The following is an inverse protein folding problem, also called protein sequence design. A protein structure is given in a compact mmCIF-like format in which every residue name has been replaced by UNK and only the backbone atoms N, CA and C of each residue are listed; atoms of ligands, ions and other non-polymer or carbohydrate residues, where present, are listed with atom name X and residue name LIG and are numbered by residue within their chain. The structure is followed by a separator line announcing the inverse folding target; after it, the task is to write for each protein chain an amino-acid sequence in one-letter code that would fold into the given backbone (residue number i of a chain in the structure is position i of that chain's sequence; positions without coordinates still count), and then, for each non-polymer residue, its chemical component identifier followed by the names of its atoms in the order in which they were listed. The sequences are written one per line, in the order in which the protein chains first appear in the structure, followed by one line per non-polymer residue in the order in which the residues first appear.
data_IF_959345051021
#
_entry.id   IF_959345051021
#
_cell.length_a   1.000
_cell.length_b   1.000
_cell.length_c   1.000
_cell.angle_alpha   90.00
_cell.angle_beta   90.00
_cell.angle_gamma   90.00
#
_symmetry.space_group_name_H-M   'P 1'
#
loop_
_entity.id
_entity.type
_entity.pdbx_description
1 polymer ?
#
# COMPACT_ATOMS: atom_id res chain seq x y z
N UNK A 1 -8.34 -1.62 21.63
CA UNK A 1 -6.94 -1.52 20.95
C UNK A 1 -5.92 0.09 21.57
N UNK A 2 -4.77 -0.39 22.28
CA UNK A 2 -3.95 0.72 22.55
C UNK A 2 -3.67 1.00 21.04
N UNK A 3 -4.04 2.09 20.19
CA UNK A 3 -2.62 2.82 19.30
C UNK A 3 -1.56 2.99 20.00
N UNK A 4 -0.68 2.34 20.01
CA UNK A 4 0.78 2.72 20.62
C UNK A 4 1.29 4.24 20.20
N UNK A 5 0.66 4.15 18.66
CA UNK A 5 1.58 5.64 18.11
C UNK A 5 0.70 7.31 18.58
N UNK A 6 -0.38 6.93 19.00
CA UNK A 6 -1.14 7.94 19.23
C UNK A 6 -0.88 7.69 21.16
N UNK A 7 -0.67 7.25 21.52
CA UNK A 7 -0.35 7.19 22.77
C UNK A 7 0.33 7.69 22.90
N UNK A 8 2.37 7.43 22.41
CA UNK A 8 3.09 8.24 22.32
C UNK A 8 3.03 9.63 21.78
N UNK A 9 2.23 9.97 20.78
CA UNK A 9 1.88 11.22 20.82
C UNK A 9 1.33 12.60 21.63
N UNK A 10 0.33 11.90 22.59
CA UNK A 10 0.42 12.23 23.89
C UNK A 10 1.12 12.80 24.52
N UNK A 11 2.32 11.92 24.74
CA UNK A 11 3.84 12.55 25.36
C UNK A 11 4.82 13.58 24.27
N UNK A 12 4.78 12.92 23.09
CA UNK A 12 6.06 13.61 22.50
C UNK A 12 5.59 14.36 21.53
N UNK A 13 4.42 15.05 21.53
CA UNK A 13 3.64 15.72 20.83
C UNK A 13 3.80 15.56 18.74
N UNK A 14 4.39 16.51 18.36
CA UNK A 14 4.60 16.72 16.53
C UNK A 14 5.82 16.21 16.56
N UNK A 15 6.65 15.44 17.35
CA UNK A 15 8.05 15.40 17.22
C UNK A 15 8.33 14.18 16.25
N UNK A 16 9.56 14.25 15.38
CA UNK A 16 9.78 13.21 14.35
C UNK A 16 9.29 11.95 15.40
N UNK A 17 9.06 11.06 15.03
CA UNK A 17 8.99 9.55 15.18
C UNK A 17 9.29 8.73 14.22
N UNK A 18 9.88 7.41 13.88
CA UNK A 18 10.43 6.60 13.44
C UNK A 18 9.13 5.99 13.73
N UNK A 19 8.25 5.48 12.54
CA UNK A 19 7.38 4.72 12.66
C UNK A 19 7.40 3.69 11.86
N UNK A 20 7.24 2.80 12.09
CA UNK A 20 7.19 0.81 11.37
C UNK A 20 5.68 0.97 11.45
N UNK A 21 5.56 0.46 9.47
CA UNK A 21 3.82 0.52 9.23
C UNK A 21 3.92 -1.22 8.27
N UNK A 22 2.79 -1.49 7.78
CA UNK A 22 3.08 -2.99 7.33
C UNK A 22 1.45 -2.39 6.14
N UNK A 23 1.72 -2.78 4.66
CA UNK A 23 0.73 -1.96 3.83
C UNK A 23 0.74 -3.49 2.89
N UNK A 24 -0.50 -3.49 2.03
CA UNK A 24 -1.17 -4.26 1.15
C UNK A 24 -0.94 -3.79 0.07
N UNK A 25 -0.49 -3.90 -0.65
CA UNK A 25 -0.89 -3.97 -2.49
C UNK A 25 -2.00 -4.79 -2.68
N UNK A 26 -3.01 -4.66 -2.92
CA UNK A 26 -3.70 -5.73 -3.39
C UNK A 26 -3.96 -5.49 -5.22
N UNK A 27 -4.05 -6.80 -5.99
CA UNK A 27 -4.14 -6.91 -7.15
C UNK A 27 -4.79 -7.74 -7.46
N UNK A 28 -5.93 -7.31 -8.31
CA UNK A 28 -7.16 -8.71 -8.82
C UNK A 28 -6.38 -9.17 -9.79
N UNK A 29 -7.34 -9.69 -10.34
CA UNK A 29 -7.25 -11.32 -11.78
C UNK A 29 -6.96 -10.24 -12.86
N UNK A 30 -7.20 -9.02 -12.85
CA UNK A 30 -6.84 -8.08 -13.92
C UNK A 30 -5.85 -7.19 -14.19
N UNK A 31 -5.10 -7.78 -13.09
CA UNK A 31 -4.20 -6.66 -12.61
C UNK A 31 -4.13 -5.36 -12.51
N UNK A 32 -5.07 -5.21 -11.62
CA UNK A 32 -5.41 -3.80 -11.34
C UNK A 32 -5.45 -4.32 -9.73
N UNK A 33 -5.05 -2.68 -9.26
CA UNK A 33 -4.54 -2.60 -7.81
C UNK A 33 -5.77 -2.04 -7.41
N UNK A 34 -6.15 -2.00 -6.06
CA UNK A 34 -6.79 -1.42 -5.05
C UNK A 34 -6.13 -0.45 -4.47
N UNK A 35 -7.49 0.87 -4.54
CA UNK A 35 -6.73 2.13 -4.06
C UNK A 35 -7.62 2.38 -3.30
N UNK A 36 -7.41 2.89 -1.57
CA UNK A 36 -8.46 3.17 -0.95
C UNK A 36 -8.20 5.46 -1.00
N UNK A 37 -9.17 6.11 -1.22
CA UNK A 37 -9.43 7.49 -0.78
C UNK A 37 -8.97 7.82 0.59
N UNK A 38 -8.21 8.47 1.07
CA UNK A 38 -8.59 8.90 2.66
C UNK A 38 -9.31 10.06 2.97
N UNK A 39 -10.14 10.40 4.07
CA UNK A 39 -10.65 11.40 4.16
C UNK A 39 -10.47 12.11 4.92
N UNK A 40 -9.03 12.28 5.47
CA UNK A 40 -8.80 13.37 6.00
C UNK A 40 -7.81 14.13 4.85
N UNK A 41 -6.89 14.31 3.56
CA UNK A 41 -6.93 14.45 2.90
C UNK A 41 -6.88 14.58 1.47
N UNK A 42 -7.82 13.63 1.14
CA UNK A 42 -8.19 13.01 -0.22
C UNK A 42 -7.13 12.25 -1.30
N UNK A 43 -6.02 12.35 -0.38
CA UNK A 43 -4.91 11.71 -1.20
C UNK A 43 -5.48 9.80 -1.34
N UNK A 44 -4.97 9.58 -2.06
CA UNK A 44 -5.16 7.95 -2.86
C UNK A 44 -3.78 7.28 -2.27
N UNK A 45 -4.07 5.77 -1.67
CA UNK A 45 -3.00 4.83 -1.10
C UNK A 45 -3.72 3.62 -1.23
N UNK A 46 -2.79 2.91 -1.24
CA UNK A 46 -2.98 1.25 -0.61
C UNK A 46 -3.49 1.16 0.96
N UNK A 47 -3.82 -0.09 1.47
CA UNK A 47 -4.45 -0.12 2.80
C UNK A 47 -3.32 -0.23 3.39
N UNK A 48 -2.74 0.37 4.46
CA UNK A 48 -1.57 -0.18 5.61
C UNK A 48 -1.81 0.89 6.95
N UNK A 49 -1.10 0.67 7.96
CA UNK A 49 -0.74 1.48 8.84
C UNK A 49 0.00 0.97 10.04
N UNK A 50 0.23 1.05 11.40
CA UNK A 50 1.64 1.18 12.23
C UNK A 50 1.20 -0.28 12.87
N UNK A 51 2.51 -1.00 13.20
CA UNK A 51 2.26 -1.95 13.53
C UNK A 51 2.28 -1.90 15.36
N UNK A 52 1.39 -2.43 15.84
CA UNK A 52 1.30 -2.45 17.24
C UNK A 52 2.21 -3.21 18.12
N UNK A 53 2.60 -3.04 19.40
CA UNK A 53 3.49 -3.86 20.23
C UNK A 53 3.29 -4.99 20.26
N UNK A 54 4.63 -5.98 20.20
CA UNK A 54 4.38 -7.41 20.26
C UNK A 54 3.67 -8.13 18.70
N UNK A 55 3.18 -6.97 17.79
CA UNK A 55 2.50 -7.59 16.97
C UNK A 55 3.33 -7.90 15.82
N UNK A 56 3.00 -9.19 15.17
CA UNK A 56 3.87 -9.72 13.82
C UNK A 56 3.74 -8.72 12.90
N UNK A 57 4.65 -8.34 11.97
CA UNK A 57 4.35 -7.55 10.58
C UNK A 57 3.05 -7.83 9.89
N UNK A 58 3.29 -9.32 9.45
CA UNK A 58 1.96 -9.87 8.47
C UNK A 58 0.68 -9.85 8.86
N UNK A 59 1.19 -10.09 10.19
CA UNK A 59 -0.65 -9.84 10.83
C UNK A 59 -1.67 -8.58 11.41
N UNK A 60 -0.61 -7.57 11.44
CA UNK A 60 -0.47 -6.12 11.02
C UNK A 60 -0.50 -5.72 9.88
N UNK A 61 -0.13 -6.35 8.45
CA UNK A 61 -0.36 -6.20 7.04
C UNK A 61 -2.17 -6.65 6.94
N UNK A 62 -2.42 -8.10 7.44
CA UNK A 62 -3.85 -8.18 7.41
C UNK A 62 -4.91 -7.82 8.59
N UNK A 63 -4.94 -7.24 9.31
CA UNK A 63 -5.19 -6.50 10.46
C UNK A 63 -5.76 -5.02 9.39
N UNK A 64 -4.49 -4.50 9.09
CA UNK A 64 -5.18 -3.30 8.18
C UNK A 64 -6.09 -3.46 7.40
N UNK A 65 -5.65 -4.44 6.19
CA UNK A 65 -6.24 -4.56 5.09
C UNK A 65 -7.77 -4.76 5.45
N UNK A 66 -7.90 -5.75 5.75
CA UNK A 66 -9.69 -6.17 6.55
C UNK A 66 -10.44 -4.76 7.52
N UNK A 67 -9.30 -4.20 8.34
CA UNK A 67 -10.11 -2.82 8.85
C UNK A 67 -10.14 -1.81 7.18
N UNK A 68 -9.51 -1.43 6.57
CA UNK A 68 -9.58 -0.30 6.27
C UNK A 68 -10.76 -0.92 4.45
N UNK A 69 -10.84 -1.86 4.05
CA UNK A 69 -10.60 -2.47 3.18
C UNK A 69 -12.06 -3.52 3.20
N UNK A 70 -12.38 -4.49 4.15
CA UNK A 70 -13.01 -5.93 4.18
C UNK A 70 -12.55 -6.78 3.65
N UNK A 71 -11.36 -6.75 2.89
CA UNK A 71 -10.77 -8.07 2.42
C UNK A 71 -9.82 -9.12 3.78
N UNK A 72 -10.23 -9.97 3.60
CA UNK A 72 -8.87 -11.27 4.33
C UNK A 72 -8.26 -10.89 3.41
N UNK A 73 -6.77 -11.47 3.71
CA UNK A 73 -5.32 -11.64 2.48
C UNK A 73 -5.33 -13.42 3.01
N UNK A 74 -5.37 -14.56 2.63
CA UNK A 74 -5.27 -15.43 2.21
C UNK A 74 -3.73 -15.39 2.03
N UNK A 75 -3.08 -14.99 1.66
CA UNK A 75 -1.57 -15.20 1.41
C UNK A 75 -0.75 -13.84 0.58
N UNK A 76 0.37 -13.29 1.78
CA UNK A 76 1.04 -12.18 1.44
C UNK A 76 2.24 -12.34 1.08
N UNK A 77 2.68 -11.93 -0.10
CA UNK A 77 3.91 -11.65 -0.94
C UNK A 77 4.83 -10.23 -0.68
N UNK A 78 5.97 -10.62 -0.05
CA UNK A 78 6.70 -9.38 0.65
C UNK A 78 7.09 -8.95 -0.52
N UNK A 79 7.07 -7.51 -1.03
CA UNK A 79 7.24 -6.86 -2.05
C UNK A 79 8.31 -5.89 -1.73
N UNK A 80 8.80 -5.15 -0.33
CA UNK A 80 9.78 -4.43 -0.18
C UNK A 80 10.02 -4.27 0.91
N UNK A 81 10.70 -3.14 1.66
CA UNK A 81 10.90 -2.74 2.89
C UNK A 81 11.46 -1.27 2.06
N UNK A 82 10.59 -0.27 2.29
CA UNK A 82 10.66 0.77 2.12
C UNK A 82 11.04 1.80 3.32
N UNK A 83 12.56 2.61 3.52
CA UNK A 83 12.70 3.58 4.81
C UNK A 83 13.64 5.23 3.37
N UNK A 84 14.13 5.69 4.52
CA UNK A 84 14.80 7.00 4.21
C UNK A 84 13.97 8.03 4.32
N UNK A 85 14.77 9.31 3.32
CA UNK A 85 14.37 10.26 3.05
C UNK A 85 13.42 10.64 2.22
N UNK A 86 12.99 9.67 1.33
CA UNK A 86 11.67 9.95 0.38
C UNK A 86 10.60 9.24 1.71
N UNK A 87 10.82 8.89 2.31
CA UNK A 87 9.50 8.05 3.62
C UNK A 87 9.12 9.12 4.84
N UNK A 88 9.96 9.93 5.16
CA UNK A 88 9.75 11.04 5.84
C UNK A 88 8.14 11.78 5.23
N UNK A 89 7.91 12.48 6.43
CA UNK A 89 6.54 12.97 6.02
C UNK A 89 5.67 13.69 7.15
N UNK A 90 5.07 14.98 7.20
CA UNK A 90 4.63 15.70 8.16
C UNK A 90 3.03 15.84 7.80
N UNK A 91 2.06 15.12 8.57
CA UNK A 91 0.81 14.71 8.18
C UNK A 91 -0.40 16.47 8.57
N UNK A 92 -1.33 16.48 7.85
CA UNK A 92 -1.58 18.03 7.79
C UNK A 92 -1.75 18.51 9.40
N UNK A 93 -2.19 17.91 10.61
CA UNK A 93 -2.21 17.98 11.66
C UNK A 93 -0.77 18.08 12.60
N UNK A 94 0.32 18.34 11.41
CA UNK A 94 1.55 18.97 12.23
C UNK A 94 2.17 17.52 13.12
N UNK A 95 1.97 15.92 12.93
CA UNK A 95 2.55 14.87 13.02
C UNK A 95 3.66 14.39 12.16
N UNK A 96 4.87 14.58 13.02
CA UNK A 96 6.21 14.17 12.13
C UNK A 96 6.67 12.99 12.22
N UNK A 97 6.83 12.31 10.69
CA UNK A 97 7.17 10.87 10.57
C UNK A 97 8.25 10.90 9.85
N UNK A 98 9.24 9.48 10.61
CA UNK A 98 10.16 8.91 9.48
C UNK A 98 10.12 7.40 8.98
N UNK A 99 9.20 7.23 8.00
CA UNK A 99 8.49 5.89 8.16
C UNK A 99 9.20 4.67 7.75
N UNK A 100 9.44 3.80 8.21
CA UNK A 100 9.63 2.18 7.52
C UNK A 100 8.00 1.73 7.42
N UNK A 101 8.47 1.29 6.23
CA UNK A 101 6.95 0.87 5.52
C UNK A 101 7.41 -0.88 5.04
N UNK A 102 6.76 -1.57 5.55
CA UNK A 102 7.04 -3.14 4.93
C UNK A 102 5.66 -3.59 4.38
N UNK A 103 5.80 -3.05 2.68
CA UNK A 103 4.92 -3.80 2.24
C UNK A 103 4.35 -4.77 1.15
N UNK A 104 4.03 -5.56 1.21
CA UNK A 104 3.33 -7.05 0.78
C UNK A 104 2.38 -6.61 -0.52
N UNK A 105 2.16 -7.45 -1.26
CA UNK A 105 1.59 -7.78 -2.39
C UNK A 105 0.23 -8.82 -2.16
N UNK A 106 -0.51 -8.66 -2.34
CA UNK A 106 -1.96 -9.76 -1.88
C UNK A 106 -2.80 -9.56 -3.14
N UNK A 107 -2.72 -11.31 -3.72
CA UNK A 107 -3.07 -11.78 -5.31
C UNK A 107 -4.32 -12.53 -4.61
N UNK A 108 -4.52 -13.27 -3.33
CA UNK A 108 -5.49 -14.36 -3.01
C UNK A 108 -5.87 -13.85 -1.77
N UNK A 109 -7.41 -13.48 -1.87
CA UNK A 109 -8.13 -12.57 -0.75
C UNK A 109 -9.44 -12.79 -0.91
N UNK A 110 -10.08 -13.21 0.10
CA UNK A 110 -11.80 -13.28 -0.52
C UNK A 110 -12.44 -11.83 0.81
N UNK A 111 -13.54 -11.96 1.00
CA UNK A 111 -14.47 -10.75 1.42
C UNK A 111 -15.09 -9.68 -0.07
N UNK A 112 -15.59 -9.14 0.98
CA UNK A 112 -16.39 -8.11 0.38
C UNK A 112 -15.62 -6.52 0.41
N UNK A 113 -16.08 -5.96 -0.39
CA UNK A 113 -15.43 -4.33 -0.11
C UNK A 113 -16.49 -3.51 0.73
N UNK A 114 -15.29 -3.18 1.70
CA UNK A 114 -16.40 -2.38 3.01
C UNK A 114 -15.29 -1.24 3.52
N UNK A 115 -15.39 -0.05 2.70
CA UNK A 115 -14.92 1.05 3.62
C UNK A 115 -14.89 1.46 5.23
N UNK A 116 -13.97 2.01 6.00
CA UNK A 116 -13.70 2.15 7.21
C UNK A 116 -14.11 3.79 6.84
N UNK A 117 -15.48 3.41 7.86
CA UNK A 117 -16.15 5.09 7.68
C UNK A 117 -15.67 6.62 7.81
N UNK A 118 -14.95 6.35 8.72
CA UNK A 118 -14.43 8.07 8.95
C UNK A 118 -12.84 7.79 8.74
N UNK A 119 -11.89 6.91 8.05
CA UNK A 119 -10.83 7.04 7.41
C UNK A 119 -10.96 7.06 6.05
N UNK A 120 -11.43 5.98 5.25
CA UNK A 120 -11.88 5.76 3.96
C UNK A 120 -13.30 6.25 3.26
N UNK A 121 -13.05 7.46 2.32
CA UNK A 121 -13.84 7.98 1.80
C UNK A 121 -14.44 7.41 0.50
N UNK A 122 -13.39 6.35 -0.41
CA UNK A 122 -13.96 5.89 -1.31
C UNK A 122 -12.65 4.51 -1.62
N UNK A 123 -13.45 3.43 -2.24
CA UNK A 123 -12.46 2.05 -2.53
C UNK A 123 -12.42 1.80 -4.19
N UNK A 124 -11.92 1.87 -4.38
CA UNK A 124 -11.58 1.89 -5.83
C UNK A 124 -10.32 0.78 -6.06
N UNK A 125 -11.10 -0.41 -7.70
CA UNK A 125 -10.02 -1.01 -8.46
C UNK A 125 -8.88 -0.10 -9.52
N UNK A 126 -7.94 -0.13 -9.40
CA UNK A 126 -7.78 1.07 -10.84
C UNK A 126 -6.49 -0.09 -11.70
N UNK A 127 -6.80 0.06 -13.22
CA UNK A 127 -5.69 0.12 -14.19
C UNK A 127 -4.28 0.68 -14.08
N UNK A 128 -3.57 0.05 -14.74
CA UNK A 128 -2.02 1.00 -14.55
C UNK A 128 -1.88 2.51 -14.98
N UNK A 129 -2.77 2.27 -16.05
CA UNK A 129 -2.91 3.58 -16.79
C UNK A 129 -4.07 4.77 -16.62
N UNK A 130 -4.88 4.05 -15.34
CA UNK A 130 -5.95 4.90 -14.55
C UNK A 130 -5.76 5.21 -13.41
N UNK A 131 -4.20 4.95 -13.09
CA UNK A 131 -3.49 5.67 -11.51
C UNK A 131 -4.28 7.06 -11.35
N UNK A 132 -4.59 7.02 -10.13
CA UNK A 132 -4.98 8.89 -10.01
C UNK A 132 -3.54 9.74 -9.44
N UNK A 133 -3.50 10.76 -9.72
CA UNK A 133 -2.05 11.75 -9.63
C UNK A 133 -2.08 12.42 -7.96
N UNK A 134 -3.19 11.96 -7.36
CA UNK A 134 -3.21 12.05 -5.85
C UNK A 134 -2.76 11.35 -4.98
N UNK A 135 -1.92 10.92 -5.12
CA UNK A 135 -0.98 9.21 -4.43
C UNK A 135 -0.18 10.15 -3.10
N UNK A 136 -0.89 9.48 -1.93
CA UNK A 136 -0.16 10.22 -0.44
C UNK A 136 1.76 10.26 -0.32
N UNK A 137 1.76 11.18 -0.27
CA UNK A 137 3.31 10.53 0.15
C UNK A 137 4.12 9.40 0.37
N UNK A 138 4.19 9.16 1.85
CA UNK A 138 4.62 7.96 1.74
C UNK A 138 4.19 6.90 1.04
N UNK A 139 3.54 6.82 0.34
CA UNK A 139 2.63 5.43 -0.81
C UNK A 139 3.58 5.99 -2.02
N UNK A 140 3.80 6.84 -2.28
CA UNK A 140 4.43 7.21 -3.37
C UNK A 140 5.24 6.09 -4.21
N UNK A 141 6.43 6.43 -3.16
CA UNK A 141 7.99 5.70 -3.82
C UNK A 141 7.78 4.24 -3.79
N UNK A 142 7.09 3.50 -2.82
CA UNK A 142 6.37 2.02 -3.49
C UNK A 142 5.68 1.55 -4.31
N UNK A 143 4.68 2.61 -4.61
CA UNK A 143 3.76 2.63 -5.78
C UNK A 143 4.22 2.53 -7.17
N UNK A 144 5.56 3.99 -7.23
CA UNK A 144 6.32 4.05 -8.31
C UNK A 144 6.44 2.83 -8.64
N UNK A 145 7.92 1.98 -7.70
CA UNK A 145 8.37 0.74 -7.33
C UNK A 145 7.49 -0.26 -8.44
N UNK A 146 6.71 -0.43 -7.94
CA UNK A 146 5.52 -1.68 -8.23
C UNK A 146 4.89 -1.32 -9.86
N UNK A 147 4.90 0.26 -9.79
CA UNK A 147 4.33 0.73 -11.61
C UNK A 147 5.25 0.15 -12.55
N UNK A 148 6.66 0.42 -12.20
CA UNK A 148 7.93 0.04 -12.81
C UNK A 148 7.96 -0.97 -13.22
N UNK A 149 7.89 -2.14 -12.56
CA UNK A 149 8.11 -3.52 -12.30
C UNK A 149 6.89 -3.93 -13.41
N UNK A 150 5.49 -3.21 -13.11
CA UNK A 150 4.47 -3.78 -14.29
C UNK A 150 4.95 -3.45 -15.77
N UNK A 151 5.15 -2.70 -16.04
CA UNK A 151 5.56 -2.13 -17.14
C UNK A 151 7.07 -3.08 -18.03
N UNK A 152 7.73 -2.84 -17.13
CA UNK A 152 8.97 -3.90 -17.37
C UNK A 152 8.16 -5.41 -17.54
N UNK A 153 7.47 -5.79 -16.79
CA UNK A 153 7.00 -7.40 -17.63
C UNK A 153 6.28 -7.45 -18.39
N UNK A 154 4.88 -5.98 -18.74
CA UNK A 154 4.44 -6.11 -20.13
C UNK A 154 5.42 -6.13 -21.49
N UNK A 155 6.08 -5.21 -21.68
CA UNK A 155 7.24 -5.08 -22.25
C UNK A 155 8.06 -6.55 -22.93
N UNK A 156 8.09 -6.78 -21.78
CA UNK A 156 9.18 -8.82 -21.71
C UNK A 156 8.06 -9.26 -22.63
N UNK A 157 6.85 -9.54 -22.06
CA UNK A 157 5.60 -10.36 -22.98
C UNK A 157 5.74 -10.14 -24.39
N UNK A 158 5.60 -8.66 -24.65
CA UNK A 158 5.43 -8.09 -26.09
C UNK A 158 6.59 -8.72 -26.70
N UNK A 159 8.10 -8.64 -26.47
CA UNK A 159 9.55 -9.02 -27.05
C UNK A 159 9.28 -10.93 -27.27
N UNK A 160 8.89 -11.74 -26.42
CA UNK A 160 9.03 -12.79 -26.87
C UNK A 160 8.30 -13.44 -27.81
N UNK A 161 7.01 -12.22 -27.91
CA UNK A 161 5.47 -12.82 -28.92
C UNK A 161 6.18 -12.54 -30.27
N UNK A 162 6.99 -11.39 -30.59
CA UNK A 162 7.95 -10.96 -31.20
C UNK A 162 9.01 -11.53 -32.48
N UNK A 163 9.32 -12.46 -31.07
CA UNK A 163 10.68 -13.46 -31.56
C UNK A 163 9.86 -15.15 -31.98
N UNK A 164 9.34 -14.98 -31.34
CA UNK A 164 8.61 -16.72 -31.83
C UNK A 164 8.15 -17.19 -33.26
N UNK A 165 7.99 -15.94 -34.29
CA UNK A 165 7.35 -15.89 -34.95
C UNK A 165 8.48 -16.42 -36.02
N UNK A 166 9.43 -17.32 -36.40
CA UNK A 166 9.97 -17.87 -37.86
C UNK A 166 10.75 -19.37 -37.57
N UNK A 167 10.39 -20.52 -37.43
CA UNK A 167 10.96 -21.93 -37.94
C UNK A 167 10.09 -22.32 -38.27
N UNK A 168 9.64 -22.44 -39.72
CA UNK A 168 9.31 -23.16 -40.87
C UNK A 168 10.23 -23.42 -41.92
N UNK A 169 11.59 -24.20 -41.75
CA UNK A 169 11.84 -24.79 -43.18
C UNK A 169 11.96 -26.34 -42.30
#
# INVERSE_FOLDING_TARGET
MSDYIMDLRKIVGHRPLLQVGASVIVEDEKGRILLQKRSDNHYWGYAGGSIELDENVEDAAKRELFEETGLTAERLELFGIFSGKDMHYIYPNGDEVSNIDIVYICRDYTGTLRRQENEVEELKFFALNEIPQKISPPVQKPLNQWIELQKRSSNKIISNDLTGGSKWE
#
